data_IF_545597923406
#
_entry.id   IF_545597923406
#
_cell.length_a   1.000
_cell.length_b   1.000
_cell.length_c   1.000
_cell.angle_alpha   90.00
_cell.angle_beta   90.00
_cell.angle_gamma   90.00
#
_symmetry.space_group_name_H-M   'P 1'
#
loop_
_entity.id
_entity.type
_entity.pdbx_description
1 polymer ?
#
# COMPACT_ATOMS: atom_id res chain seq x y z
N UNK A 1 4.03 12.31 4.84
CA UNK A 1 2.84 11.88 4.92
C UNK A 1 1.86 13.01 4.61
N UNK A 2 1.08 12.79 3.68
CA UNK A 2 -0.09 14.68 3.21
C UNK A 2 -1.34 14.53 4.20
N UNK A 3 -1.29 15.56 4.78
CA UNK A 3 -2.46 16.36 5.29
C UNK A 3 -4.00 15.55 5.06
N UNK A 4 -3.85 15.63 3.63
CA UNK A 4 -5.44 15.25 2.84
C UNK A 4 -5.87 13.46 3.17
N UNK A 5 -4.19 12.93 3.03
CA UNK A 5 -4.30 11.49 3.13
C UNK A 5 -4.71 11.24 4.62
N UNK A 6 -4.54 11.65 6.00
CA UNK A 6 -4.39 11.83 6.90
C UNK A 6 -5.96 12.02 7.41
N UNK A 7 -6.47 13.83 6.66
CA UNK A 7 -7.85 13.65 6.87
C UNK A 7 -9.14 12.83 5.85
N UNK A 8 -8.35 11.78 5.18
CA UNK A 8 -9.22 10.55 4.79
C UNK A 8 -9.06 9.77 5.64
N UNK A 9 -8.03 8.97 6.22
CA UNK A 9 -8.05 8.39 7.17
C UNK A 9 -8.98 8.38 8.09
N UNK A 10 -8.97 9.72 9.38
CA UNK A 10 -9.70 10.33 10.04
C UNK A 10 -11.21 10.06 10.10
N UNK A 11 -11.56 10.44 8.80
CA UNK A 11 -12.78 10.46 8.09
C UNK A 11 -13.88 9.59 7.79
N UNK A 12 -12.91 8.52 7.96
CA UNK A 12 -13.25 6.98 7.85
C UNK A 12 -13.38 6.24 8.78
N UNK A 13 -13.18 6.84 10.15
CA UNK A 13 -12.50 6.02 10.98
C UNK A 13 -13.70 5.87 12.04
N UNK A 14 -13.74 4.59 12.44
CA UNK A 14 -14.98 4.58 13.40
C UNK A 14 -14.36 3.38 14.37
N UNK A 15 -15.03 3.41 15.38
CA UNK A 15 -14.47 2.47 16.41
C UNK A 15 -15.87 2.31 17.68
N UNK A 16 -15.27 1.02 18.43
CA UNK A 16 -16.19 0.44 19.36
C UNK A 16 -15.10 -0.24 20.21
N UNK A 17 -15.79 0.49 21.79
CA UNK A 17 -15.07 -0.30 22.63
C UNK A 17 -15.60 -0.95 23.19
N UNK A 18 -15.54 -2.49 23.19
CA UNK A 18 -16.26 -4.09 23.32
C UNK A 18 -15.75 -4.35 24.97
N UNK A 19 -14.66 -4.12 25.66
CA UNK A 19 -14.55 -4.54 26.76
C UNK A 19 -13.27 -3.16 27.70
N UNK A 20 -13.35 -2.97 29.18
CA UNK A 20 -12.50 -2.62 29.50
C UNK A 20 -12.18 -3.15 31.23
N UNK A 21 -10.64 -3.38 31.16
CA UNK A 21 -10.25 -3.94 32.36
C UNK A 21 -9.19 -3.35 33.21
N UNK A 22 -10.33 -2.77 34.50
CA UNK A 22 -8.83 -1.98 35.03
C UNK A 22 -8.32 -2.54 36.19
N UNK A 23 -7.05 -2.29 36.05
CA UNK A 23 -6.17 -2.64 37.57
C UNK A 23 -5.70 -1.55 38.49
N UNK A 24 -6.57 -0.62 38.98
CA UNK A 24 -5.41 0.62 39.46
C UNK A 24 -5.20 1.75 38.58
N UNK A 25 -4.06 2.37 38.50
CA UNK A 25 -3.65 2.54 37.45
C UNK A 25 -3.01 2.86 36.03
N UNK A 26 -3.57 1.53 36.08
CA UNK A 26 -3.82 0.16 34.32
C UNK A 26 -5.03 0.00 33.92
N UNK A 27 -5.27 0.09 32.24
CA UNK A 27 -6.47 -0.58 31.92
C UNK A 27 -6.40 -1.49 30.82
N UNK A 28 -6.46 -2.54 30.44
CA UNK A 28 -6.36 -2.82 28.86
C UNK A 28 -8.27 -2.61 28.54
N UNK A 29 -8.05 -2.13 27.28
CA UNK A 29 -9.66 -1.73 26.64
C UNK A 29 -9.13 -2.46 25.08
N UNK A 30 -10.26 -3.64 25.57
CA UNK A 30 -10.77 -4.13 23.81
C UNK A 30 -11.50 -3.14 22.70
N UNK A 31 -11.45 -3.47 21.81
CA UNK A 31 -12.12 -2.09 21.14
C UNK A 31 -11.60 -2.72 19.27
N UNK A 32 -13.28 -2.50 18.78
CA UNK A 32 -13.24 -2.60 17.44
C UNK A 32 -12.82 -1.31 16.64
N UNK A 33 -12.00 -1.50 15.90
CA UNK A 33 -11.39 -0.47 14.58
C UNK A 33 -11.98 -0.35 13.64
N UNK A 34 -12.78 0.74 12.77
CA UNK A 34 -12.88 0.89 11.22
C UNK A 34 -12.57 1.43 10.70
N UNK A 35 -11.95 0.84 9.74
CA UNK A 35 -11.57 2.29 8.52
C UNK A 35 -11.86 1.67 7.24
N UNK A 36 -11.37 2.68 6.13
CA UNK A 36 -11.12 1.70 4.70
C UNK A 36 -10.25 1.05 4.87
N UNK A 37 -10.31 -0.22 3.87
CA UNK A 37 -8.96 -1.12 3.56
C UNK A 37 -8.13 -0.45 3.09
N UNK A 38 -6.97 -0.02 3.95
CA UNK A 38 -6.10 0.69 3.39
C UNK A 38 -4.79 -0.69 2.65
N UNK A 39 -4.75 -1.62 2.90
CA UNK A 39 -4.50 -3.25 2.18
C UNK A 39 -4.46 -3.20 0.59
N UNK A 40 -5.75 -2.98 0.55
CA UNK A 40 -6.42 -3.09 -0.74
C UNK A 40 -6.21 -1.46 -1.89
N UNK A 41 -5.57 -0.36 -0.76
CA UNK A 41 -5.50 0.33 -1.60
C UNK A 41 -4.04 0.95 -1.98
N UNK A 42 -3.32 -0.06 -0.91
CA UNK A 42 -2.13 -0.29 -1.27
C UNK A 42 -1.63 -1.37 -2.55
N UNK A 43 -2.05 -2.21 -2.57
CA UNK A 43 -1.96 -3.57 -3.65
C UNK A 43 -2.67 -2.66 -4.72
N UNK A 44 -3.90 -1.81 -4.93
CA UNK A 44 -4.24 -1.19 -5.69
C UNK A 44 -3.50 -0.24 -6.57
N UNK A 45 -2.88 0.41 -6.16
CA UNK A 45 -1.39 1.32 -6.21
C UNK A 45 -0.20 0.67 -6.53
N UNK A 46 -0.17 -0.82 -6.11
CA UNK A 46 1.00 -1.51 -6.85
C UNK A 46 0.48 -1.79 -8.33
N UNK A 47 -1.04 -2.39 -8.46
CA UNK A 47 -1.63 -2.17 -10.19
C UNK A 47 -1.03 -1.25 -10.34
N UNK A 48 -0.92 0.11 -10.04
CA UNK A 48 -1.42 0.80 -11.02
C UNK A 48 -0.03 0.84 -11.38
N UNK A 49 1.57 0.78 -9.99
CA UNK A 49 2.50 0.96 -10.84
C UNK A 49 2.83 -0.28 -11.98
N UNK A 50 2.39 -1.52 -12.04
CA UNK A 50 2.91 -2.26 -12.99
C UNK A 50 2.22 -1.74 -14.48
N UNK A 51 0.85 -1.78 -14.17
CA UNK A 51 0.38 -1.01 -15.69
C UNK A 51 0.85 -0.33 -16.38
N UNK A 52 1.63 0.98 -15.67
CA UNK A 52 2.42 1.51 -15.73
C UNK A 52 3.50 1.18 -16.82
N UNK A 53 4.31 0.18 -15.89
CA UNK A 53 6.00 -0.32 -16.17
C UNK A 53 5.34 -1.39 -17.84
N UNK A 54 3.99 -1.73 -17.59
CA UNK A 54 3.65 -2.74 -18.58
C UNK A 54 3.64 -1.86 -20.06
N UNK A 55 2.61 -1.10 -19.67
CA UNK A 55 2.49 0.14 -20.73
C UNK A 55 3.32 1.24 -21.63
N UNK A 56 4.43 0.86 -20.94
CA UNK A 56 5.81 1.86 -21.10
C UNK A 56 6.13 1.41 -22.39
N UNK A 57 5.61 1.95 -23.45
CA UNK A 57 6.56 1.55 -24.60
C UNK A 57 8.11 1.88 -24.99
N UNK A 58 9.15 0.65 -24.53
CA UNK A 58 10.12 1.04 -25.57
C UNK A 58 11.25 2.30 -25.67
N UNK A 59 10.99 3.31 -25.30
CA UNK A 59 11.51 4.16 -25.66
C UNK A 59 13.03 4.55 -24.03
N UNK A 60 13.32 3.69 -23.71
CA UNK A 60 14.67 4.29 -22.55
C UNK A 60 13.94 3.72 -21.34
N UNK A 61 14.44 3.07 -20.66
CA UNK A 61 14.88 2.63 -19.35
C UNK A 61 14.48 3.83 -18.23
N UNK A 62 15.42 5.18 -19.04
CA UNK A 62 14.92 6.21 -18.34
C UNK A 62 13.74 7.21 -18.28
N UNK A 63 13.17 6.76 -19.69
CA UNK A 63 11.29 7.23 -19.30
C UNK A 63 10.67 6.44 -18.58
N UNK A 64 10.55 5.10 -18.45
CA UNK A 64 9.95 4.45 -17.61
C UNK A 64 10.47 4.83 -16.11
N UNK A 65 11.55 4.86 -15.94
CA UNK A 65 11.93 5.72 -14.54
C UNK A 65 11.55 7.04 -13.93
N UNK A 66 11.23 7.45 -15.15
CA UNK A 66 11.03 8.98 -15.14
C UNK A 66 9.06 8.74 -14.19
N UNK A 67 9.25 7.95 -15.43
CA UNK A 67 7.26 7.83 -15.05
C UNK A 67 6.98 7.46 -13.81
N UNK A 68 7.63 6.19 -13.36
CA UNK A 68 7.29 5.82 -12.02
C UNK A 68 7.97 6.56 -11.16
N UNK A 69 9.02 7.31 -10.96
CA UNK A 69 9.26 8.23 -9.88
C UNK A 69 8.44 9.28 -9.80
N UNK A 70 7.36 9.90 -11.42
CA UNK A 70 6.57 10.76 -11.28
C UNK A 70 5.09 10.76 -10.29
N UNK A 71 4.94 9.06 -10.83
CA UNK A 71 3.98 8.31 -9.61
C UNK A 71 3.94 8.08 -8.22
N UNK A 72 5.12 7.59 -8.26
CA UNK A 72 5.88 7.41 -6.67
C UNK A 72 5.64 8.83 -6.21
N UNK A 73 6.09 9.85 -6.31
CA UNK A 73 6.08 11.41 -5.82
C UNK A 73 4.93 11.87 -5.86
N UNK A 74 3.59 11.18 -6.62
CA UNK A 74 2.44 11.84 -6.95
C UNK A 74 1.55 11.41 -5.55
N UNK A 75 1.19 12.20 -4.47
CA UNK A 75 0.16 11.54 -3.68
C UNK A 75 -1.48 11.79 -4.00
N UNK A 76 -1.22 12.09 -4.78
CA UNK A 76 -2.48 12.60 -6.20
C UNK A 76 -3.31 11.01 -6.19
N UNK A 77 -2.00 10.22 -7.13
CA UNK A 77 -2.75 8.91 -7.30
C UNK A 77 -3.09 8.02 -5.99
N UNK A 78 -2.48 7.89 -4.54
CA UNK A 78 -2.87 6.85 -3.51
C UNK A 78 -3.93 7.91 -3.04
N UNK A 79 -4.48 9.15 -3.19
CA UNK A 79 -5.50 10.02 -2.86
C UNK A 79 -6.48 9.72 -3.71
N UNK A 80 -6.43 9.04 -4.50
CA UNK A 80 -7.69 9.08 -5.94
C UNK A 80 -7.93 7.53 -5.51
N UNK A 81 -7.04 6.42 -5.17
CA UNK A 81 -7.52 5.47 -5.17
C UNK A 81 -8.50 5.47 -3.41
N UNK A 82 -7.20 6.08 -1.93
CA UNK A 82 -8.77 6.22 -1.22
C UNK A 82 -9.90 6.86 -1.36
N UNK A 83 -9.68 7.72 -2.57
CA UNK A 83 -11.80 8.07 -3.06
C UNK A 83 -12.29 6.88 -3.76
N UNK A 84 -11.53 6.18 -4.47
CA UNK A 84 -12.36 5.23 -5.01
C UNK A 84 -12.89 3.77 -4.41
N UNK A 85 -12.39 3.59 -2.90
CA UNK A 85 -12.12 2.67 -2.01
C UNK A 85 -13.38 2.82 -1.20
N UNK A 86 -14.40 1.64 -1.55
CA UNK A 86 -15.71 1.88 -0.57
C UNK A 86 -15.47 0.57 0.55
N UNK A 87 -14.57 -0.35 0.33
CA UNK A 87 -14.37 -1.29 1.12
C UNK A 87 -13.63 -1.44 2.49
N UNK A 88 -14.20 -1.57 3.73
CA UNK A 88 -13.53 -1.09 4.68
C UNK A 88 -13.37 -2.51 5.90
N UNK A 89 -12.14 -2.51 6.49
CA UNK A 89 -11.57 -3.49 7.32
C UNK A 89 -12.31 -3.18 8.84
N UNK A 90 -12.30 -4.05 9.51
CA UNK A 90 -12.56 -4.09 10.98
C UNK A 90 -11.66 -4.86 11.65
N UNK A 91 -10.90 -4.53 12.69
CA UNK A 91 -9.74 -4.82 13.36
C UNK A 91 -10.04 -4.68 14.75
N UNK A 92 -10.01 -5.75 15.55
CA UNK A 92 -10.31 -6.48 17.16
C UNK A 92 -8.77 -6.08 17.38
N UNK A 93 -8.30 -4.76 18.64
CA UNK A 93 -6.79 -4.63 19.01
C UNK A 93 -7.60 -4.72 20.68
N UNK A 94 -6.51 -4.80 21.33
CA UNK A 94 -6.08 -4.57 22.90
C UNK A 94 -5.09 -3.18 22.95
N UNK A 95 -5.81 -2.62 23.49
CA UNK A 95 -5.14 -1.18 23.91
C UNK A 95 -4.68 -1.39 25.04
N UNK A 96 -3.49 -0.99 25.42
CA UNK A 96 -3.27 -0.50 27.17
C UNK A 96 -3.17 0.68 27.50
N UNK A 97 -3.50 1.09 28.33
CA UNK A 97 -4.00 2.33 29.12
C UNK A 97 -3.75 2.82 30.24
N UNK A 98 -2.96 4.12 30.85
CA UNK A 98 -2.29 4.23 31.91
C UNK A 98 -2.89 5.69 32.59
N UNK A 99 -2.93 5.63 33.68
CA UNK A 99 -3.78 6.81 34.62
C UNK A 99 -2.17 7.54 34.84
N UNK A 100 -2.10 8.80 34.10
CA UNK A 100 -0.85 9.90 34.73
C UNK A 100 -1.83 11.18 35.01
N UNK A 101 -1.49 12.04 35.93
CA UNK A 101 -2.04 13.15 36.79
C UNK A 101 -3.29 13.25 36.34
N UNK A 102 -4.13 12.52 36.60
CA UNK A 102 -5.82 11.95 36.63
C UNK A 102 -6.44 11.93 35.39
N UNK A 103 -5.62 11.92 34.15
CA UNK A 103 -6.35 11.44 32.70
C UNK A 103 -5.53 10.21 32.36
N UNK A 104 -6.53 9.25 32.14
CA UNK A 104 -6.26 7.71 31.25
C UNK A 104 -5.71 8.64 29.77
N UNK A 105 -4.62 8.02 29.19
CA UNK A 105 -3.82 7.65 28.68
C UNK A 105 -3.40 6.69 27.49
N UNK A 106 -3.91 6.24 26.37
CA UNK A 106 -3.49 5.48 25.58
C UNK A 106 -2.00 5.12 24.74
N UNK A 107 -1.55 3.96 25.08
CA UNK A 107 -0.31 3.27 24.66
C UNK A 107 -1.02 3.12 23.13
N UNK A 108 -0.31 3.85 21.96
CA UNK A 108 -0.42 3.14 20.59
C UNK A 108 0.44 2.27 20.46
N UNK A 109 0.37 0.85 20.44
CA UNK A 109 1.31 -0.10 20.24
C UNK A 109 1.36 0.09 18.14
N UNK A 110 1.87 -1.08 17.67
CA UNK A 110 1.57 -1.42 16.16
C UNK A 110 0.48 -2.12 16.15
N UNK A 111 -0.14 -2.73 16.27
CA UNK A 111 -1.40 -3.28 16.10
C UNK A 111 -2.56 -2.47 16.12
N UNK A 112 -2.17 -1.25 17.30
CA UNK A 112 -3.25 0.09 17.49
C UNK A 112 -3.31 0.63 15.93
N UNK A 113 -1.95 1.15 15.59
CA UNK A 113 -1.45 2.19 14.76
C UNK A 113 -1.81 1.59 13.56
N UNK A 114 -1.70 0.15 13.54
CA UNK A 114 -2.16 -0.63 12.50
C UNK A 114 -3.67 -0.78 12.05
N UNK A 115 -4.61 -0.97 13.24
CA UNK A 115 -5.92 -1.10 12.67
C UNK A 115 -6.00 0.56 12.45
N UNK A 116 -5.62 1.79 12.93
CA UNK A 116 -6.25 2.79 12.86
C UNK A 116 -5.94 3.06 11.38
N UNK A 117 -4.23 2.88 10.84
CA UNK A 117 -4.32 3.23 9.26
C UNK A 117 -5.09 1.71 8.45
N UNK A 118 -6.38 1.47 8.54
CA UNK A 118 -6.72 0.31 7.84
C UNK A 118 -6.06 -0.61 7.20
N UNK A 119 -5.04 -1.27 7.89
CA UNK A 119 -4.51 -2.74 7.56
C UNK A 119 -3.43 -2.44 6.60
N UNK A 120 -3.04 -1.14 6.89
CA UNK A 120 -2.15 -1.16 5.57
C UNK A 120 -1.10 -1.60 5.57
N UNK A 121 -0.35 -1.97 6.87
CA UNK A 121 1.05 -2.66 7.03
C UNK A 121 0.87 -4.20 6.85
N UNK A 122 -0.20 -4.95 6.93
CA UNK A 122 -0.06 -6.43 7.92
C UNK A 122 -1.22 -7.16 7.01
N UNK A 123 -1.97 -6.46 6.29
CA UNK A 123 -3.65 -6.62 5.69
C UNK A 123 -3.11 -7.52 4.61
N UNK A 124 -3.73 -8.38 4.07
CA UNK A 124 -4.17 -9.46 2.89
C UNK A 124 -4.62 -8.60 2.03
N UNK A 125 -4.05 -9.13 1.02
CA UNK A 125 -4.79 -7.90 -0.29
C UNK A 125 -6.04 -9.21 -0.35
N UNK A 126 -7.41 -8.38 -0.75
CA UNK A 126 -8.41 -9.12 -1.63
C UNK A 126 -8.04 -10.63 -2.60
N UNK A 127 -9.04 -10.98 -2.91
CA UNK A 127 -8.96 -12.31 -3.75
C UNK A 127 -8.55 -11.19 -4.99
N UNK A 128 -9.23 -10.23 -5.17
CA UNK A 128 -9.65 -9.45 -6.95
C UNK A 128 -8.20 -8.95 -7.06
N UNK A 129 -7.37 -8.10 -5.63
CA UNK A 129 -6.15 -7.34 -6.24
C UNK A 129 -5.17 -8.26 -5.65
N UNK A 130 -5.38 -9.22 -5.12
CA UNK A 130 -3.97 -10.72 -5.75
C UNK A 130 -4.17 -11.23 -6.73
N UNK A 131 -5.59 -11.73 -7.38
CA UNK A 131 -5.60 -11.82 -8.84
C UNK A 131 -5.18 -11.03 -9.97
N UNK A 132 -5.56 -9.82 -9.97
CA UNK A 132 -4.95 -8.71 -10.56
C UNK A 132 -3.69 -8.45 -10.74
N UNK A 133 -2.83 -8.11 -9.42
CA UNK A 133 -1.50 -8.40 -9.47
C UNK A 133 -0.60 -9.81 -9.83
N UNK A 134 -1.51 -10.91 -9.72
CA UNK A 134 -0.18 -12.52 -9.98
C UNK A 134 -0.37 -12.01 -11.86
N UNK A 135 -1.44 -11.23 -12.56
CA UNK A 135 -1.46 -11.11 -14.33
C UNK A 135 -0.66 -10.28 -14.45
N UNK A 136 -0.56 -9.14 -13.71
CA UNK A 136 0.73 -8.32 -14.20
C UNK A 136 2.14 -8.59 -13.87
N UNK A 137 2.33 -9.60 -13.08
CA UNK A 137 3.59 -9.74 -12.52
C UNK A 137 3.78 -10.82 -13.67
N UNK A 138 2.97 -11.61 -14.26
CA UNK A 138 3.31 -12.68 -15.21
C UNK A 138 3.87 -11.78 -16.37
N UNK A 139 2.68 -11.17 -16.62
CA UNK A 139 2.83 -10.05 -17.94
C UNK A 139 4.25 -8.81 -18.04
N UNK A 140 4.43 -8.41 -16.79
CA UNK A 140 5.79 -7.52 -16.68
C UNK A 140 7.09 -8.90 -16.90
N UNK A 141 6.59 -10.03 -16.47
CA UNK A 141 8.11 -10.80 -16.90
C UNK A 141 8.15 -11.33 -17.72
N UNK A 142 6.98 -11.55 -18.95
CA UNK A 142 7.26 -11.97 -20.21
C UNK A 142 7.50 -10.47 -20.74
N UNK A 143 7.43 -9.34 -20.65
CA UNK A 143 7.84 -7.94 -21.01
C UNK A 143 9.36 -7.64 -20.82
N UNK A 144 10.00 -7.83 -19.87
CA UNK A 144 11.08 -8.26 -19.54
C UNK A 144 11.54 -8.99 -20.37
N UNK A 145 11.15 -10.36 -20.45
CA UNK A 145 12.19 -11.46 -21.03
C UNK A 145 12.32 -11.13 -22.84
N UNK A 146 11.24 -10.47 -22.92
CA UNK A 146 10.97 -9.81 -24.35
C UNK A 146 11.98 -8.87 -24.65
N UNK A 147 12.20 -7.65 -23.85
CA UNK A 147 13.27 -7.00 -23.44
C UNK A 147 14.70 -7.48 -23.46
N UNK A 148 14.96 -8.45 -23.26
CA UNK A 148 15.81 -8.71 -22.85
C UNK A 148 16.61 -9.53 -24.07
N UNK A 149 15.83 -10.00 -24.53
CA UNK A 149 16.21 -11.05 -26.14
C UNK A 149 16.54 -10.29 -27.12
N UNK A 150 15.19 -8.93 -26.86
CA UNK A 150 15.49 -7.78 -28.03
C UNK A 150 17.31 -7.05 -27.59
N UNK A 151 17.68 -7.13 -26.34
CA UNK A 151 18.69 -6.29 -26.21
C UNK A 151 19.79 -7.43 -26.44
N UNK A 152 20.05 -8.18 -26.34
CA UNK A 152 20.90 -9.28 -26.65
C UNK A 152 21.21 -9.85 -28.38
N UNK A 153 20.09 -9.22 -29.03
CA UNK A 153 19.76 -9.49 -30.59
C UNK A 153 20.63 -8.17 -31.06
N UNK A 154 20.40 -6.81 -30.16
CA UNK A 154 20.91 -5.55 -30.62
C UNK A 154 22.64 -5.51 -30.30
N UNK A 155 22.55 -6.14 -29.23
CA UNK A 155 24.28 -6.15 -29.13
C UNK A 155 24.54 -7.02 -29.79
N UNK A 156 24.51 -8.70 -30.28
CA UNK A 156 25.23 -9.51 -31.25
C UNK A 156 25.16 -8.68 -32.61
N UNK A 157 24.38 -8.10 -33.15
CA UNK A 157 24.32 -7.05 -34.52
C UNK A 157 25.35 -6.27 -34.11
N UNK A 158 25.82 -5.62 -32.86
CA UNK A 158 26.79 -4.62 -32.83
C UNK A 158 27.78 -4.98 -32.96
N UNK A 159 28.56 -6.47 -32.33
CA UNK A 159 29.30 -7.03 -32.14
C UNK A 159 29.99 -7.78 -33.67
N UNK A 160 28.79 -7.66 -34.74
CA UNK A 160 29.35 -8.20 -35.88
C UNK A 160 29.39 -7.70 -36.64
N UNK A 161 29.13 -6.24 -36.25
CA UNK A 161 29.66 -4.91 -37.04
C UNK A 161 30.98 -4.37 -36.84
N UNK A 162 31.41 -4.68 -35.50
CA UNK A 162 33.04 -4.07 -35.41
C UNK A 162 34.06 -5.24 -35.85
N UNK A 163 33.78 -6.86 -35.52
CA UNK A 163 34.60 -7.83 -35.59
C UNK A 163 34.39 -7.97 -37.69
N UNK A 164 33.70 -7.33 -37.70
CA UNK A 164 34.07 -7.62 -39.70
C UNK A 164 35.21 -6.50 -40.32
#
# INVERSE_FOLDING_TARGET
>A
FNLAMAEKIVDNLEWEITDIREDGSQAEIDMEITNLDMADVAGNYEILLLENMIAAEGTGMWQMVSDIADLANGGEALLALMDEQEDTCTMAVTVSAYLENGCWKLHADDEFINAFMGNMNLGEYSEEVKGRLAELEEAYAEKMEAWGAGFGNKVEKWADRIFE
#
